data_IF_665784655455
#
_entry.id   IF_665784655455
#
_cell.length_a   1.000
_cell.length_b   1.000
_cell.length_c   1.000
_cell.angle_alpha   90.00
_cell.angle_beta   90.00
_cell.angle_gamma   90.00
#
_symmetry.space_group_name_H-M   'P 1'
#
loop_
_entity.id
_entity.type
_entity.pdbx_description
1 polymer ?
#
# COMPACT_ATOMS: atom_id res chain seq x y z
N UNK A 1 40.19 22.86 80.73
CA UNK A 1 41.22 22.51 81.11
C UNK A 1 41.53 22.23 79.40
N UNK A 2 42.13 22.57 78.56
CA UNK A 2 43.09 22.39 77.51
C UNK A 2 43.17 21.53 77.34
N UNK A 3 42.90 20.14 75.63
CA UNK A 3 43.58 21.20 74.25
C UNK A 3 43.44 19.44 73.41
N UNK A 4 43.24 19.76 72.04
CA UNK A 4 44.01 19.21 71.06
C UNK A 4 43.15 17.91 70.19
N UNK A 5 42.55 18.48 68.96
CA UNK A 5 42.87 18.38 67.98
C UNK A 5 44.28 16.21 68.07
N UNK A 6 43.36 15.74 67.24
CA UNK A 6 43.67 14.78 65.98
C UNK A 6 43.14 14.38 64.64
N UNK A 7 43.14 14.29 63.50
CA UNK A 7 42.34 13.46 62.57
C UNK A 7 42.71 12.02 62.49
N UNK A 8 42.04 11.41 61.70
CA UNK A 8 42.49 10.01 61.22
C UNK A 8 41.31 9.63 60.29
N UNK A 9 41.69 10.35 58.87
CA UNK A 9 40.63 9.90 57.92
C UNK A 9 40.77 8.34 57.30
N UNK A 10 39.43 7.82 57.30
CA UNK A 10 39.85 6.14 57.01
C UNK A 10 39.09 6.16 55.39
N UNK A 11 39.43 6.33 54.23
CA UNK A 11 38.78 6.26 52.92
C UNK A 11 38.18 5.49 52.77
N UNK A 12 36.66 5.45 52.47
CA UNK A 12 35.74 4.73 52.00
C UNK A 12 35.60 4.27 50.46
N UNK A 13 36.47 3.20 50.29
CA UNK A 13 36.33 3.41 48.30
C UNK A 13 34.32 2.96 48.17
N UNK A 14 33.82 3.80 47.82
CA UNK A 14 32.30 3.34 47.22
C UNK A 14 32.97 3.03 45.73
N UNK A 15 32.79 1.80 45.19
CA UNK A 15 32.69 1.58 43.58
C UNK A 15 30.96 1.71 42.83
N UNK A 16 31.10 2.79 42.50
CA UNK A 16 29.94 3.23 41.39
C UNK A 16 30.48 2.38 40.48
N UNK A 17 29.16 1.64 39.91
CA UNK A 17 28.85 0.57 38.88
C UNK A 17 27.84 1.64 37.82
N UNK A 18 28.35 2.43 36.80
CA UNK A 18 27.65 2.70 35.63
C UNK A 18 27.07 1.87 35.22
N UNK A 19 25.61 2.12 35.80
CA UNK A 19 24.63 0.97 34.27
C UNK A 19 24.71 2.10 32.98
N UNK A 20 24.91 1.65 32.04
CA UNK A 20 25.06 2.33 30.70
C UNK A 20 23.75 1.72 30.39
N UNK A 21 22.41 2.89 30.29
CA UNK A 21 21.40 2.37 29.56
C UNK A 21 21.67 2.44 28.21
N UNK A 22 22.04 1.48 27.97
CA UNK A 22 22.00 1.72 25.80
C UNK A 22 20.33 1.58 25.88
N UNK A 23 19.89 2.90 25.63
CA UNK A 23 18.54 3.12 24.69
C UNK A 23 17.97 2.29 23.48
N UNK A 24 17.98 1.20 23.34
CA UNK A 24 17.61 0.74 21.83
C UNK A 24 17.19 1.63 21.25
N UNK A 25 17.77 2.10 20.28
CA UNK A 25 16.92 2.52 19.09
C UNK A 25 15.52 1.54 18.25
N UNK A 26 14.39 1.74 18.63
CA UNK A 26 13.30 1.17 18.58
C UNK A 26 12.94 1.14 17.35
N UNK A 27 13.70 -0.39 16.41
CA UNK A 27 13.68 -0.26 14.76
C UNK A 27 11.76 -0.57 14.65
N UNK A 28 11.23 0.36 14.06
CA UNK A 28 10.01 0.62 13.33
C UNK A 28 9.48 -0.82 13.06
N UNK A 29 8.89 -1.92 13.26
CA UNK A 29 9.28 -3.06 12.47
C UNK A 29 8.64 -2.56 10.54
N UNK A 30 9.38 -2.18 9.87
CA UNK A 30 8.95 -2.46 8.18
C UNK A 30 7.61 -2.90 7.79
N UNK A 31 6.79 -2.94 7.65
CA UNK A 31 5.66 -3.21 6.94
C UNK A 31 5.25 -3.63 5.29
N UNK A 32 5.78 -4.73 5.08
CA UNK A 32 5.44 -5.14 3.35
C UNK A 32 3.87 -4.79 3.42
N UNK A 33 3.70 -4.37 2.71
CA UNK A 33 2.36 -4.23 2.07
C UNK A 33 2.52 -4.82 0.85
N UNK A 34 1.67 -5.82 -0.03
CA UNK A 34 1.79 -6.55 -1.08
C UNK A 34 0.97 -6.75 -1.99
N UNK A 35 -0.66 -6.67 -1.51
CA UNK A 35 -2.04 -6.61 -2.18
C UNK A 35 -2.80 -6.15 -1.16
N UNK A 36 -4.23 -5.36 -2.12
CA UNK A 36 -5.10 -4.71 -1.18
C UNK A 36 -4.92 -3.43 -1.27
N UNK A 37 -6.24 -2.70 -1.12
CA UNK A 37 -5.94 -0.78 -0.88
C UNK A 37 -4.89 -0.20 -0.50
N UNK A 38 -4.33 0.84 -1.43
CA UNK A 38 -3.33 1.91 -0.49
C UNK A 38 -3.75 3.10 -1.17
N UNK A 39 -3.99 4.25 -0.43
CA UNK A 39 -3.90 5.26 -0.56
C UNK A 39 -2.09 5.64 -0.31
N UNK A 40 -1.52 5.07 -1.39
CA UNK A 40 -0.12 5.82 -1.25
C UNK A 40 0.36 6.92 -0.89
N UNK A 41 -0.26 8.36 -1.51
CA UNK A 41 -0.24 9.97 -0.83
C UNK A 41 -0.77 10.13 -0.36
N UNK A 42 -1.32 10.28 1.22
CA UNK A 42 -2.65 10.46 1.85
C UNK A 42 -2.08 12.04 2.41
N UNK A 43 -2.67 12.84 1.83
CA UNK A 43 -3.02 14.29 2.44
C UNK A 43 -3.90 14.53 2.84
N UNK A 44 -3.60 15.00 4.23
CA UNK A 44 -4.57 15.76 5.02
C UNK A 44 -4.43 17.07 5.71
N UNK A 45 -5.00 17.86 5.95
CA UNK A 45 -4.66 19.58 6.87
C UNK A 45 -4.08 19.11 8.08
N UNK A 46 -3.61 19.84 8.86
CA UNK A 46 -3.60 19.67 9.89
C UNK A 46 -4.21 20.79 10.60
N UNK A 47 -4.06 20.75 12.08
CA UNK A 47 -4.97 21.35 13.04
C UNK A 47 -4.71 23.13 13.23
N UNK A 48 -3.33 23.16 12.65
CA UNK A 48 -2.63 24.48 12.74
C UNK A 48 -2.34 25.08 11.09
N UNK A 49 -3.01 24.56 10.12
CA UNK A 49 -3.59 24.48 8.75
C UNK A 49 -2.49 24.53 7.69
N UNK A 50 -1.76 23.46 8.32
CA UNK A 50 -0.83 22.96 7.31
C UNK A 50 -1.15 22.08 6.92
N UNK A 51 -0.15 20.97 5.84
CA UNK A 51 -0.51 19.79 4.99
C UNK A 51 0.42 18.92 6.03
N UNK A 52 -0.28 17.53 6.21
CA UNK A 52 0.59 16.03 6.20
C UNK A 52 0.60 14.92 4.90
N UNK A 53 1.48 14.69 4.65
CA UNK A 53 1.95 13.89 3.58
C UNK A 53 2.25 12.51 4.13
N UNK A 54 1.35 11.89 4.50
CA UNK A 54 1.83 10.06 4.83
C UNK A 54 0.94 8.92 3.43
N UNK A 55 0.90 7.78 4.36
CA UNK A 55 0.09 6.98 3.81
C UNK A 55 -1.49 6.30 4.28
N UNK A 56 -2.40 5.82 3.75
CA UNK A 56 -3.19 5.27 4.56
C UNK A 56 -3.56 3.69 3.48
N UNK A 57 -4.33 2.72 3.97
CA UNK A 57 -4.02 1.05 4.03
C UNK A 57 -5.51 0.37 4.52
N UNK A 58 -5.78 -0.07 3.64
CA UNK A 58 -6.73 -1.18 4.35
C UNK A 58 -6.20 -2.45 4.14
N UNK A 59 -5.26 -3.19 4.28
CA UNK A 59 -4.85 -4.31 4.18
C UNK A 59 -4.43 -4.84 5.46
N UNK A 60 -3.44 -4.18 6.62
CA UNK A 60 -3.34 -4.44 7.82
C UNK A 60 -4.82 -4.04 8.84
N UNK A 61 -5.74 -3.34 8.37
CA UNK A 61 -7.09 -3.14 8.93
C UNK A 61 -7.71 -2.17 8.60
N UNK A 62 -8.76 -1.15 8.93
CA UNK A 62 -9.77 0.16 8.61
C UNK A 62 -8.86 0.92 8.33
N UNK A 63 -8.30 1.98 7.17
CA UNK A 63 -8.04 2.93 7.21
C UNK A 63 -6.62 3.46 8.30
N UNK A 64 -6.04 2.56 8.13
CA UNK A 64 -4.55 2.56 9.17
C UNK A 64 -3.79 3.33 8.52
N UNK A 65 -3.50 4.81 8.74
CA UNK A 65 -2.32 5.69 8.56
C UNK A 65 -1.25 5.23 9.41
N UNK A 66 -0.26 5.33 8.07
CA UNK A 66 1.43 5.23 8.54
C UNK A 66 1.89 5.88 7.49
N UNK A 67 2.89 6.16 8.29
CA UNK A 67 4.51 7.05 7.86
C UNK A 67 4.72 6.28 6.56
N UNK A 68 5.36 7.04 5.55
CA UNK A 68 5.37 6.46 4.29
C UNK A 68 6.76 5.52 4.30
N UNK A 69 8.04 5.68 5.44
CA UNK A 69 8.79 5.37 5.58
C UNK A 69 9.06 4.22 6.69
N UNK A 70 7.79 3.64 6.83
CA UNK A 70 7.04 2.47 8.00
C UNK A 70 6.96 1.28 7.18
N UNK A 71 6.55 1.47 5.79
CA UNK A 71 6.05 0.81 5.10
C UNK A 71 6.87 0.37 3.72
N UNK A 72 6.79 -0.36 3.32
CA UNK A 72 7.11 -1.05 1.53
C UNK A 72 6.12 -1.96 0.74
N UNK A 73 5.83 -0.50 -0.05
CA UNK A 73 4.45 -1.30 -1.47
C UNK A 73 5.30 -2.54 -2.14
N UNK A 74 4.80 -3.76 -1.89
CA UNK A 74 5.49 -4.72 -2.47
C UNK A 74 4.43 -4.87 -3.71
N UNK A 75 5.01 -4.60 -4.97
CA UNK A 75 4.92 -5.07 -6.68
C UNK A 75 4.95 -6.35 -6.81
N UNK A 76 4.39 -7.61 -6.32
CA UNK A 76 4.30 -8.72 -6.14
C UNK A 76 4.04 -9.51 -7.73
N UNK A 77 4.72 -10.69 -7.66
CA UNK A 77 5.00 -11.43 -9.40
C UNK A 77 3.80 -11.38 -9.21
N UNK A 78 2.63 -11.43 -9.03
CA UNK A 78 1.46 -11.58 -9.67
C UNK A 78 1.25 -10.48 -10.59
N UNK A 79 1.64 -9.17 -10.49
CA UNK A 79 1.45 -7.89 -11.01
C UNK A 79 2.52 -7.69 -12.38
N UNK A 80 3.09 -9.10 -12.73
CA UNK A 80 3.51 -9.06 -13.99
C UNK A 80 2.48 -9.39 -15.05
N UNK A 81 2.31 -8.29 -16.38
CA UNK A 81 1.14 -8.96 -17.41
C UNK A 81 1.64 -8.44 -18.75
N UNK A 82 1.14 -8.82 -19.65
CA UNK A 82 1.41 -8.86 -21.08
C UNK A 82 0.40 -7.98 -21.39
N UNK A 83 -0.43 -7.18 -21.05
CA UNK A 83 -1.48 -6.40 -21.15
C UNK A 83 -0.66 -4.79 -21.49
N UNK A 84 0.32 -4.78 -21.03
CA UNK A 84 1.02 -3.35 -20.80
C UNK A 84 1.84 -3.59 -22.42
N UNK A 85 1.80 -4.52 -23.17
CA UNK A 85 2.33 -4.35 -24.69
C UNK A 85 1.07 -3.70 -25.15
N UNK A 86 0.13 -3.47 -24.61
CA UNK A 86 -0.81 -2.90 -25.32
C UNK A 86 -0.93 -1.34 -25.29
N UNK A 87 -0.08 -0.81 -23.85
CA UNK A 87 0.31 0.73 -23.70
C UNK A 87 1.05 1.37 -24.60
N UNK A 88 1.11 2.00 -25.43
CA UNK A 88 2.23 2.68 -26.68
C UNK A 88 3.01 3.16 -25.73
N UNK A 89 2.74 3.79 -24.75
CA UNK A 89 4.05 4.29 -23.72
C UNK A 89 4.90 3.55 -23.02
N UNK A 90 4.16 2.18 -22.66
CA UNK A 90 5.13 0.98 -22.38
C UNK A 90 5.69 0.13 -23.58
N UNK A 91 5.18 -0.46 -24.35
CA UNK A 91 5.03 -1.41 -25.36
C UNK A 91 6.11 -2.77 -25.18
N UNK A 92 5.80 -3.26 -24.02
CA UNK A 92 6.42 -4.61 -23.58
C UNK A 92 5.73 -4.95 -22.62
N UNK A 93 5.81 -6.20 -21.91
CA UNK A 93 5.47 -7.43 -20.32
C UNK A 93 6.23 -6.23 -19.68
N UNK A 94 5.45 -6.01 -18.32
CA UNK A 94 6.22 -5.22 -17.12
C UNK A 94 5.07 -5.46 -16.32
N UNK A 95 5.59 -4.90 -15.14
CA UNK A 95 5.01 -5.08 -13.83
C UNK A 95 3.71 -4.19 -13.90
N UNK A 96 2.14 -4.41 -13.71
CA UNK A 96 1.08 -3.10 -13.81
C UNK A 96 0.43 -3.42 -12.27
N UNK A 97 -0.16 -2.54 -11.35
CA UNK A 97 -1.10 -1.93 -10.77
C UNK A 97 -1.88 -1.58 -10.93
N UNK A 98 -2.92 -2.49 -11.06
CA UNK A 98 -4.44 -1.48 -12.20
C UNK A 98 -5.39 -0.33 -11.41
N UNK A 99 -5.92 0.11 -12.19
CA UNK A 99 -6.90 1.22 -11.80
C UNK A 99 -8.12 0.57 -11.20
N UNK A 100 -8.24 -0.19 -11.48
CA UNK A 100 -9.26 -1.07 -10.88
C UNK A 100 -8.84 -2.46 -10.05
N UNK A 101 -9.02 -2.34 -8.93
CA UNK A 101 -8.86 -3.46 -7.80
C UNK A 101 -9.42 -5.01 -8.33
N UNK A 102 -10.90 -4.84 -9.13
CA UNK A 102 -11.60 -5.85 -9.38
C UNK A 102 -10.29 -6.37 -11.12
N UNK A 103 -9.69 -5.59 -11.46
CA UNK A 103 -8.92 -6.33 -12.68
C UNK A 103 -7.86 -7.53 -12.65
N UNK A 104 -7.08 -7.23 -10.90
CA UNK A 104 -6.59 -8.09 -10.26
C UNK A 104 -6.48 -7.79 -8.87
N UNK A 105 -7.30 -8.59 -7.85
CA UNK A 105 -7.39 -8.66 -6.73
C UNK A 105 -6.22 -9.08 -5.82
N UNK A 106 -5.22 -9.87 -6.61
CA UNK A 106 -3.64 -10.42 -5.97
C UNK A 106 -2.96 -9.59 -6.23
N UNK A 107 -3.09 -8.28 -6.29
CA UNK A 107 -1.59 -6.99 -5.97
C UNK A 107 -2.21 -6.05 -5.35
N UNK A 108 -1.58 -4.95 -5.50
CA UNK A 108 -1.46 -3.74 -4.68
C UNK A 108 -2.80 -2.83 -5.50
N UNK A 109 -3.73 -2.04 -4.90
CA UNK A 109 -4.57 -1.06 -5.60
C UNK A 109 -3.85 0.33 -5.29
N UNK A 110 -3.10 1.07 -5.43
CA UNK A 110 -2.60 2.14 -5.07
C UNK A 110 -3.21 3.33 -5.81
N UNK A 111 -2.75 4.26 -5.14
CA UNK A 111 -3.85 6.04 -5.01
C UNK A 111 -3.20 6.91 -4.46
N UNK A 112 -4.10 7.75 -4.13
CA UNK A 112 -3.83 9.19 -3.13
C UNK A 112 -4.98 9.60 -2.83
N UNK A 113 -5.42 9.87 -1.73
CA UNK A 113 -6.37 10.51 -0.84
C UNK A 113 -6.05 11.66 -0.44
N UNK A 114 -6.52 12.62 -1.27
CA UNK A 114 -6.76 14.29 -0.34
C UNK A 114 -7.96 14.54 0.60
N UNK A 115 -8.83 13.81 0.34
CA UNK A 115 -10.34 14.66 0.79
C UNK A 115 -10.25 14.97 2.30
N UNK A 116 -8.82 14.88 2.91
CA UNK A 116 -9.29 15.24 4.10
C UNK A 116 -8.46 16.72 4.39
N UNK A 117 -7.68 17.81 3.39
CA UNK A 117 -7.74 18.45 2.60
C UNK A 117 -8.74 19.96 3.30
N UNK A 118 -10.01 19.00 2.80
CA UNK A 118 -11.32 19.97 2.91
C UNK A 118 -11.20 20.80 4.12
N UNK A 119 -11.04 20.28 5.04
CA UNK A 119 -11.40 20.48 6.66
C UNK A 119 -10.63 22.01 6.67
N UNK A 120 -9.99 22.23 5.94
CA UNK A 120 -9.00 23.95 6.43
C UNK A 120 -8.88 24.05 4.52
N UNK A 121 -9.92 23.91 4.12
CA UNK A 121 -10.45 24.99 2.80
C UNK A 121 -9.37 24.75 1.35
N UNK A 122 -8.56 23.54 1.84
CA UNK A 122 -7.58 23.71 0.52
C UNK A 122 -8.33 23.00 -0.49
N UNK A 123 -8.30 23.71 -2.22
CA UNK A 123 -8.88 23.19 -3.04
C UNK A 123 -8.66 22.46 -4.58
N UNK A 124 -7.16 22.72 -4.38
CA UNK A 124 -6.35 21.47 -5.14
C UNK A 124 -5.17 21.49 -4.26
N UNK A 125 -4.01 20.02 -4.71
CA UNK A 125 -3.36 20.14 -3.62
C UNK A 125 -2.10 19.73 -5.38
N UNK A 126 -0.91 19.92 -5.16
CA UNK A 126 -0.29 19.20 -6.08
C UNK A 126 0.79 18.44 -5.63
N UNK A 127 0.73 16.88 -5.87
CA UNK A 127 1.87 15.88 -5.28
C UNK A 127 3.20 16.18 -6.38
N UNK A 128 4.37 16.81 -5.46
CA UNK A 128 5.31 17.21 -6.45
C UNK A 128 6.42 15.95 -5.91
N UNK A 129 7.03 14.96 -7.17
CA UNK A 129 8.00 13.97 -6.95
C UNK A 129 9.40 14.86 -7.26
N UNK A 130 9.76 15.09 -5.90
CA UNK A 130 11.20 15.73 -5.76
C UNK A 130 12.05 14.60 -6.18
N UNK A 131 12.41 13.58 -5.76
CA UNK A 131 13.28 12.60 -6.30
C UNK A 131 13.01 11.56 -6.88
N UNK A 132 13.14 10.34 -7.56
CA UNK A 132 12.55 9.43 -8.15
C UNK A 132 13.78 8.29 -8.11
N UNK A 133 14.08 7.07 -8.00
CA UNK A 133 15.45 6.29 -8.47
C UNK A 133 14.48 5.20 -8.19
N UNK A 134 15.43 4.34 -9.44
CA UNK A 134 15.16 3.05 -9.69
C UNK A 134 15.53 2.41 -10.79
N UNK A 135 15.67 1.20 -10.81
CA UNK A 135 16.40 0.45 -11.90
C UNK A 135 15.81 0.70 -12.88
N UNK A 136 14.62 0.36 -13.26
CA UNK A 136 13.86 0.86 -14.42
C UNK A 136 12.84 2.05 -14.61
N UNK A 137 11.61 2.49 -15.18
CA UNK A 137 10.73 3.38 -15.45
C UNK A 137 9.78 2.92 -14.82
N UNK A 138 8.91 4.23 -14.28
CA UNK A 138 7.53 4.20 -13.47
C UNK A 138 6.50 5.13 -14.31
N UNK A 139 5.50 4.27 -15.30
CA UNK A 139 4.73 5.48 -15.42
C UNK A 139 3.10 4.87 -14.50
N UNK A 140 2.22 6.49 -14.70
CA UNK A 140 1.28 6.60 -13.75
C UNK A 140 0.17 6.99 -15.03
N UNK A 141 -0.58 6.57 -15.06
CA UNK A 141 -2.11 6.94 -15.82
C UNK A 141 -3.47 7.01 -14.74
N UNK A 142 -4.49 7.32 -15.51
CA UNK A 142 -5.54 7.27 -15.59
C UNK A 142 -6.04 6.57 -16.76
N UNK A 143 -7.52 6.22 -16.46
CA UNK A 143 -8.62 6.49 -17.45
C UNK A 143 -9.83 6.74 -17.73
N UNK A 144 -9.87 7.55 -18.91
CA UNK A 144 -11.64 8.22 -18.92
C UNK A 144 -12.09 7.78 -20.64
N UNK A 145 -12.87 7.22 -20.64
CA UNK A 145 -13.62 6.81 -21.81
C UNK A 145 -12.64 5.87 -22.14
N UNK A 146 -12.54 4.58 -21.82
CA UNK A 146 -11.47 3.59 -22.43
C UNK A 146 -10.17 4.25 -22.14
N UNK A 147 -9.49 5.10 -22.78
CA UNK A 147 -8.47 5.86 -22.91
C UNK A 147 -7.39 6.68 -21.69
N UNK A 148 -6.50 5.91 -21.70
CA UNK A 148 -5.24 6.50 -20.88
C UNK A 148 -5.00 7.45 -21.12
N UNK A 149 -4.67 8.66 -19.77
CA UNK A 149 -4.14 9.51 -19.92
C UNK A 149 -3.35 9.88 -19.14
N UNK A 150 -2.18 10.61 -19.20
CA UNK A 150 -1.28 11.12 -18.14
C UNK A 150 -1.36 11.50 -16.83
N UNK A 151 -1.24 11.13 -15.92
CA UNK A 151 -1.28 11.99 -14.61
C UNK A 151 -0.69 12.98 -14.39
N UNK A 152 -0.10 13.15 -14.72
CA UNK A 152 1.72 14.67 -14.61
C UNK A 152 1.15 15.34 -15.37
N UNK A 153 1.84 17.00 -14.98
CA UNK A 153 0.56 18.25 -15.47
C UNK A 153 1.90 18.60 -16.91
N UNK A 154 2.34 17.64 -16.97
CA UNK A 154 3.56 18.25 -18.51
C UNK A 154 3.10 17.18 -19.21
N UNK A 155 1.98 16.08 -19.00
CA UNK A 155 1.62 15.67 -20.04
C UNK A 155 2.42 14.05 -19.92
N UNK A 156 3.07 13.87 -19.33
CA UNK A 156 4.08 12.86 -19.22
C UNK A 156 3.78 11.93 -18.96
N UNK A 157 3.09 10.11 -19.35
CA UNK A 157 3.28 9.16 -18.35
C UNK A 157 4.11 8.83 -17.26
N UNK A 158 5.03 9.01 -18.08
CA UNK A 158 6.38 8.53 -17.42
C UNK A 158 6.66 9.65 -16.08
N UNK A 159 6.74 8.69 -14.83
CA UNK A 159 6.85 9.70 -14.08
C UNK A 159 8.92 9.75 -13.45
N UNK A 160 9.50 11.09 -13.55
CA UNK A 160 10.48 11.32 -12.80
C UNK A 160 10.81 12.21 -11.74
N UNK A 161 11.67 12.44 -11.02
CA UNK A 161 12.19 13.56 -10.33
C UNK A 161 11.83 15.23 -11.06
N UNK A 162 11.37 16.01 -10.50
CA UNK A 162 10.22 16.97 -11.26
C UNK A 162 8.81 16.85 -11.60
N UNK A 163 8.68 15.60 -11.63
CA UNK A 163 7.26 15.49 -12.19
C UNK A 163 5.89 15.97 -11.13
N UNK A 164 5.14 17.11 -11.59
CA UNK A 164 3.72 16.94 -10.76
C UNK A 164 2.41 16.68 -11.07
N UNK A 165 2.05 15.81 -9.88
CA UNK A 165 0.48 15.50 -9.93
C UNK A 165 -0.18 16.11 -9.67
N UNK A 166 -1.36 17.32 -10.47
CA UNK A 166 -2.27 17.80 -9.63
C UNK A 166 -3.16 17.48 -9.47
N UNK A 167 -3.79 17.35 -8.40
CA UNK A 167 -5.35 16.88 -7.61
C UNK A 167 -6.24 18.16 -7.81
N UNK A 168 -6.85 18.38 -8.68
CA UNK A 168 -7.21 19.36 -9.18
C UNK A 168 -9.27 20.03 -8.25
N UNK A 169 -9.42 18.58 -7.33
CA UNK A 169 -10.43 19.02 -6.23
C UNK A 169 -10.30 17.77 -5.52
N UNK A 170 -10.00 17.92 -4.13
CA UNK A 170 -9.70 17.05 -2.76
C UNK A 170 -10.55 15.42 -3.47
N UNK A 171 -9.72 14.73 -3.17
CA UNK A 171 -10.62 13.32 -4.11
C UNK A 171 -9.63 12.34 -3.70
N UNK A 172 -10.60 10.93 -3.27
CA UNK A 172 -9.70 9.43 -3.69
C UNK A 172 -9.64 9.23 -4.66
N UNK A 173 -8.69 8.93 -4.95
CA UNK A 173 -8.77 8.63 -6.81
C UNK A 173 -7.42 7.46 -6.99
N UNK A 174 -7.61 6.76 -7.74
CA UNK A 174 -6.83 5.12 -8.48
C UNK A 174 -6.14 5.76 -9.32
N UNK A 175 -4.33 5.32 -9.91
CA UNK A 175 -4.47 5.05 -10.86
C UNK A 175 -3.52 3.84 -11.21
N UNK A 176 -3.40 3.59 -12.86
CA UNK A 176 -2.90 2.52 -13.51
C UNK A 176 -0.92 2.84 -12.66
N UNK A 177 -0.23 1.94 -12.48
CA UNK A 177 1.37 2.32 -11.97
C UNK A 177 2.14 0.52 -13.25
N UNK A 178 2.96 1.44 -13.87
CA UNK A 178 3.92 0.39 -14.47
C UNK A 178 5.08 0.47 -14.22
N UNK A 179 5.84 -0.48 -13.75
CA UNK A 179 6.91 -0.57 -13.46
C UNK A 179 7.85 -1.79 -14.11
N UNK A 180 8.92 -1.06 -15.16
CA UNK A 180 9.14 -1.62 -16.31
C UNK A 180 10.36 -2.35 -15.83
N UNK A 181 11.13 -2.44 -14.19
CA UNK A 181 12.17 -3.56 -14.62
C UNK A 181 11.96 -3.68 -12.69
N UNK A 182 12.05 -4.93 -12.55
CA UNK A 182 12.27 -6.01 -11.17
C UNK A 182 12.92 -4.92 -10.19
N UNK A 183 13.08 -4.43 -8.98
CA UNK A 183 13.86 -4.08 -8.26
C UNK A 183 13.27 -2.97 -7.18
N UNK A 184 14.46 -2.64 -6.29
CA UNK A 184 13.74 -1.18 -5.42
C UNK A 184 13.55 -0.05 -5.94
N UNK A 185 12.68 0.58 -5.75
CA UNK A 185 12.61 1.91 -6.25
C UNK A 185 12.41 3.08 -5.08
N UNK A 186 12.76 4.46 -5.33
CA UNK A 186 12.19 5.25 -4.20
C UNK A 186 11.85 6.68 -4.75
N UNK A 187 10.46 6.83 -3.73
CA UNK A 187 10.04 8.06 -4.52
C UNK A 187 9.93 8.94 -2.94
N UNK A 188 10.91 10.25 -2.89
CA UNK A 188 10.37 11.36 -2.28
C UNK A 188 9.41 12.20 -2.68
N UNK A 189 8.44 12.55 -2.15
CA UNK A 189 6.98 13.35 -2.33
C UNK A 189 6.91 14.59 -1.37
N UNK A 190 6.46 15.75 -1.85
CA UNK A 190 5.94 16.67 -0.98
C UNK A 190 4.55 17.47 -1.88
N UNK A 191 3.46 17.29 -0.62
CA UNK A 191 2.18 18.01 -1.23
C UNK A 191 2.11 19.83 -1.14
N UNK A 192 1.65 19.84 -1.88
CA UNK A 192 1.21 21.85 -1.76
C UNK A 192 0.37 22.05 -2.26
N UNK A 193 -0.15 23.29 -1.35
CA UNK A 193 -1.64 23.63 -1.93
C UNK A 193 -1.74 24.89 -0.72
N UNK A 194 -2.55 26.32 -1.45
CA UNK A 194 -2.83 27.31 -1.34
C UNK A 194 -1.07 28.15 -0.35
N UNK A 195 0.01 27.81 -0.53
CA UNK A 195 1.22 28.50 -0.34
C UNK A 195 1.74 27.42 1.18
N UNK A 196 0.99 26.45 1.29
CA UNK A 196 1.80 25.88 1.90
C UNK A 196 2.35 24.24 1.27
N UNK A 197 3.19 24.07 2.02
CA UNK A 197 3.80 22.78 2.13
C UNK A 197 3.70 21.67 3.14
N UNK A 198 3.78 20.30 2.81
CA UNK A 198 3.75 19.37 3.49
C UNK A 198 5.53 18.86 3.93
N UNK A 199 5.12 17.87 5.17
CA UNK A 199 6.73 17.42 4.83
C UNK A 199 6.75 16.55 3.85
N UNK A 200 8.07 16.34 3.72
CA UNK A 200 8.38 15.52 2.71
C UNK A 200 8.41 13.81 3.00
N UNK A 201 7.85 12.87 2.13
CA UNK A 201 7.76 11.75 2.74
C UNK A 201 8.05 10.86 1.51
N UNK A 202 8.98 9.54 2.07
CA UNK A 202 10.04 8.50 0.95
C UNK A 202 9.27 7.49 1.57
N UNK A 203 8.14 7.02 -0.22
CA UNK A 203 8.03 5.85 -0.37
C UNK A 203 8.95 4.69 -0.78
N UNK A 204 9.24 3.35 -0.66
CA UNK A 204 9.78 2.45 -1.31
C UNK A 204 8.62 1.27 -1.86
N UNK A 205 9.22 1.04 -3.04
CA UNK A 205 8.31 -0.29 -3.53
C UNK A 205 9.50 -1.31 -3.98
N UNK A 206 9.26 -2.05 -3.49
CA UNK A 206 9.56 -3.58 -4.06
C UNK A 206 8.98 -4.03 -5.46
N UNK A 207 9.28 -3.86 -6.95
CA UNK A 207 9.41 -4.86 -7.43
C UNK A 207 9.67 -5.83 -7.26
N UNK A 208 8.78 -6.87 -7.78
CA UNK A 208 9.01 -8.26 -8.12
C UNK A 208 9.77 -8.97 -8.87
N UNK A 209 10.69 -10.03 -9.22
CA UNK A 209 11.14 -10.52 -10.52
C UNK A 209 10.10 -11.32 -10.84
N UNK A 210 9.81 -11.63 -12.17
CA UNK A 210 8.72 -12.46 -12.79
C UNK A 210 9.13 -13.75 -12.40
N UNK A 211 8.01 -14.83 -11.71
CA UNK A 211 7.81 -15.90 -11.52
C UNK A 211 8.44 -17.16 -12.98
N UNK A 212 9.87 -17.30 -12.78
CA UNK A 212 9.76 -18.16 -13.69
C UNK A 212 8.92 -19.56 -13.91
N UNK A 213 8.24 -19.60 -14.64
CA UNK A 213 7.25 -20.77 -15.23
C UNK A 213 8.35 -21.93 -15.11
N UNK A 214 8.21 -22.85 -13.64
CA UNK A 214 8.94 -24.18 -13.68
C UNK A 214 9.76 -24.55 -12.12
N UNK A 215 9.39 -23.64 -11.21
CA UNK A 215 9.23 -24.46 -10.34
C UNK A 215 8.06 -24.43 -8.84
N UNK A 216 7.77 -25.83 -9.33
CA UNK A 216 6.69 -26.92 -7.97
C UNK A 216 7.65 -26.12 -7.33
N UNK A 217 6.81 -26.20 -6.13
CA UNK A 217 7.00 -25.98 -4.78
C UNK A 217 7.67 -27.56 -4.46
N UNK A 218 9.17 -27.50 -4.29
CA UNK A 218 9.25 -29.28 -3.96
C UNK A 218 8.52 -29.52 -2.90
N UNK A 219 7.50 -30.60 -2.97
CA UNK A 219 6.96 -31.24 -2.01
C UNK A 219 7.54 -31.35 -0.55
N UNK A 220 6.99 -30.94 0.65
CA UNK A 220 7.71 -31.18 2.21
C UNK A 220 7.96 -32.68 2.06
N UNK A 221 9.01 -32.68 2.79
CA UNK A 221 9.41 -33.77 3.00
C UNK A 221 8.05 -34.85 3.71
N UNK A 222 7.29 -35.96 2.85
CA UNK A 222 6.41 -36.56 3.30
C UNK A 222 6.60 -37.18 4.76
N UNK A 223 5.96 -37.17 5.42
CA UNK A 223 6.17 -38.39 6.59
C UNK A 223 5.82 -39.36 6.15
N UNK A 224 6.33 -40.44 6.15
CA UNK A 224 6.32 -41.91 6.00
C UNK A 224 4.90 -42.27 7.46
N UNK A 225 3.98 -42.66 6.71
CA UNK A 225 3.11 -43.97 7.41
C UNK A 225 1.97 -44.23 6.27
N UNK A 226 2.54 -45.91 6.03
CA UNK A 226 0.99 -46.12 5.59
C UNK A 226 1.49 -47.73 6.54
N UNK A 227 0.31 -48.33 6.69
CA UNK A 227 -0.40 -48.92 5.58
C UNK A 227 -2.04 -48.75 5.50
N UNK A 228 -2.37 -49.64 4.01
CA UNK A 228 -3.52 -49.75 3.69
C UNK A 228 -4.48 -50.16 4.75
N UNK A 229 -5.47 -50.47 4.69
CA UNK A 229 -5.96 -51.87 5.03
C UNK A 229 -8.23 -51.17 3.79
N UNK A 230 -7.91 -52.05 2.68
CA UNK A 230 -9.66 -52.19 2.63
C UNK A 230 -10.26 -53.00 3.25
N UNK A 231 -11.59 -52.14 3.53
CA UNK A 231 -12.84 -53.24 4.13
C UNK A 231 -14.36 -52.75 3.37
N UNK A 232 -14.93 -53.52 2.66
CA UNK A 232 -16.09 -53.56 2.16
C UNK A 232 -17.53 -53.18 3.24
N UNK A 233 -17.97 -52.29 2.81
CA UNK A 233 -19.49 -52.57 3.69
C UNK A 233 -19.86 -51.79 4.78
N UNK A 234 -21.11 -51.37 4.66
CA UNK A 234 -22.00 -51.03 5.62
C UNK A 234 -22.29 -49.87 6.16
N UNK A 235 -23.80 -49.34 5.79
CA UNK A 235 -24.74 -48.00 5.39
C UNK A 235 -25.23 -47.61 6.77
N UNK A 236 -25.04 -46.46 6.64
CA UNK A 236 -26.13 -45.49 7.60
C UNK A 236 -25.68 -44.28 7.52
N UNK A 237 -26.39 -43.02 7.35
CA UNK A 237 -26.02 -41.60 6.85
C UNK A 237 -26.06 -40.45 8.14
N UNK A 238 -25.73 -39.68 8.00
CA UNK A 238 -26.47 -38.45 8.76
C UNK A 238 -26.06 -37.23 7.44
N UNK A 239 -27.50 -36.58 7.01
CA UNK A 239 -27.87 -35.26 6.81
C UNK A 239 -27.32 -34.19 7.13
N UNK A 240 -26.21 -33.74 6.73
CA UNK A 240 -26.09 -32.02 6.55
C UNK A 240 -25.99 -31.14 5.74
N UNK A 241 -27.39 -30.25 5.54
CA UNK A 241 -27.39 -29.14 4.05
C UNK A 241 -26.61 -27.70 4.72
N UNK A 242 -26.29 -27.15 3.63
CA UNK A 242 -26.45 -25.81 3.63
C UNK A 242 -26.20 -25.81 2.05
N UNK A 243 -27.16 -24.87 2.00
CA UNK A 243 -27.89 -24.38 0.58
C UNK A 243 -26.65 -23.24 0.29
N UNK A 244 -27.13 -23.47 -1.25
CA UNK A 244 -26.81 -21.94 -1.92
C UNK A 244 -27.72 -21.89 -2.63
N UNK A 245 -27.84 -20.55 -2.68
CA UNK A 245 -28.80 -19.43 -3.48
C UNK A 245 -28.61 -19.10 -4.43
N UNK A 246 -28.82 -19.23 -5.95
CA UNK A 246 -28.45 -18.87 -7.37
C UNK A 246 -30.27 -18.59 -7.51
N UNK A 247 -30.19 -17.71 -7.87
CA UNK A 247 -31.91 -17.20 -8.45
C UNK A 247 -32.30 -17.80 -9.95
N UNK A 248 -33.79 -17.45 -9.82
CA UNK A 248 -34.21 -16.74 -11.09
C UNK A 248 -35.86 -16.19 -10.44
N UNK A 249 -35.91 -15.69 -11.93
CA UNK A 249 -37.12 -14.84 -11.77
C UNK A 249 -38.86 -15.02 -11.80
N UNK A 250 -39.65 -14.38 -11.42
CA UNK A 250 -40.98 -14.70 -11.71
C UNK A 250 -41.80 -12.91 -11.78
N UNK A 251 -42.24 -13.12 -13.13
CA UNK A 251 -42.79 -12.11 -13.82
C UNK A 251 -44.25 -12.38 -13.73
N UNK A 252 -45.16 -11.55 -12.97
CA UNK A 252 -46.55 -11.75 -13.36
C UNK A 252 -47.28 -10.35 -13.44
N UNK A 253 -47.95 -10.05 -14.87
CA UNK A 253 -48.75 -8.82 -15.14
C UNK A 253 -50.11 -9.08 -13.75
N UNK A 254 -50.34 -7.69 -13.63
CA UNK A 254 -51.75 -7.25 -13.23
C UNK A 254 -51.88 -6.05 -13.76
N UNK A 255 -53.28 -5.55 -14.31
CA UNK A 255 -53.68 -4.19 -14.70
C UNK A 255 -54.36 -3.46 -13.76
N UNK A 256 -54.44 -2.40 -13.41
CA UNK A 256 -54.75 -1.37 -13.07
C UNK A 256 -55.41 0.01 -13.75
N UNK A 257 -56.45 0.27 -13.91
CA UNK A 257 -56.92 1.21 -14.54
C UNK A 257 -56.60 2.92 -13.91
N UNK A 258 -55.79 3.66 -15.16
CA UNK A 258 -55.96 5.02 -15.07
C UNK A 258 -56.98 5.88 -14.76
N UNK A 259 -57.22 6.79 -13.78
CA UNK A 259 -58.63 7.83 -14.03
C UNK A 259 -58.37 8.91 -14.95
N UNK A 260 -59.41 8.99 -15.88
CA UNK A 260 -59.33 10.26 -16.64
C UNK A 260 -59.70 11.76 -15.69
N UNK A 261 -59.47 12.67 -16.15
CA UNK A 261 -59.61 13.63 -16.44
C UNK A 261 -58.56 15.29 -16.49
#
# INVERSE_FOLDING_TARGET
MKLRTRLTATVAAVATAAALSTSGVAHAQETTLSKGHVDVFHVSATDDGGLKLNMKEDITGIAVERDAESAVLEANSRAWTAETKNLDFVGKEAVYLPLSQAENPEVLFPGWDTTKVRTKNFKEIDLKIKEFSGPGELYLFNRDGGKANPVAADGNYKIASGSVIPVKFPTHAHAGWVFTKPGTYTMKVEATGNGKTSNTATYTFKVAEKEKSGAAPAPAPGDTSKPSSISTGGIIGIVIAVLGVLGAAIAALMGGKLPRF
#
